data_IF_445642663634
#
_entry.id   IF_445642663634
#
_cell.length_a   1.000
_cell.length_b   1.000
_cell.length_c   1.000
_cell.angle_alpha   90.00
_cell.angle_beta   90.00
_cell.angle_gamma   90.00
#
_symmetry.space_group_name_H-M   'P 1'
#
loop_
_entity.id
_entity.type
_entity.pdbx_description
1 polymer ?
#
# COMPACT_ATOMS: atom_id res chain seq x y z
N UNK A 1 -26.68 -8.05 -11.59
CA UNK A 1 -25.41 -8.59 -11.80
C UNK A 1 -24.18 -7.95 -11.78
N UNK A 2 -24.56 -6.44 -12.46
CA UNK A 2 -23.92 -5.25 -12.56
C UNK A 2 -23.33 -4.52 -11.33
N UNK A 3 -24.43 -4.79 -10.39
CA UNK A 3 -24.20 -4.64 -8.83
C UNK A 3 -23.29 -5.13 -8.07
N UNK A 4 -22.95 -6.55 -8.31
CA UNK A 4 -22.64 -7.52 -7.25
C UNK A 4 -20.62 -7.19 -8.09
N UNK A 5 -20.97 -7.63 -9.38
CA UNK A 5 -19.33 -7.21 -9.95
C UNK A 5 -18.74 -5.83 -9.76
N UNK A 6 -19.74 -4.92 -9.58
CA UNK A 6 -19.22 -3.52 -8.92
C UNK A 6 -18.58 -3.40 -7.07
N UNK A 7 -19.29 -4.18 -6.64
CA UNK A 7 -18.91 -4.26 -5.32
C UNK A 7 -17.84 -5.22 -5.10
N UNK A 8 -17.56 -6.26 -5.64
CA UNK A 8 -16.29 -7.11 -6.37
C UNK A 8 -15.02 -6.53 -6.60
N UNK A 9 -15.16 -5.39 -7.46
CA UNK A 9 -13.92 -4.60 -7.66
C UNK A 9 -13.76 -3.47 -6.65
N UNK A 10 -14.67 -2.89 -6.22
CA UNK A 10 -14.69 -2.30 -4.75
C UNK A 10 -14.03 -2.79 -4.12
N UNK A 11 -14.43 -4.03 -3.63
CA UNK A 11 -13.57 -4.67 -2.45
C UNK A 11 -12.43 -4.79 -2.36
N UNK A 12 -12.08 -5.47 -3.81
CA UNK A 12 -10.07 -5.61 -4.56
C UNK A 12 -9.79 -4.69 -4.15
N UNK A 13 -10.19 -3.42 -4.71
CA UNK A 13 -9.83 -2.30 -4.74
C UNK A 13 -9.18 -1.50 -3.27
N UNK A 14 -10.12 -1.97 -2.44
CA UNK A 14 -9.76 -1.32 -1.25
C UNK A 14 -9.10 -2.31 -0.78
N UNK A 15 -9.04 -4.19 -0.83
CA UNK A 15 -8.25 -4.57 -0.42
C UNK A 15 -6.62 -4.38 -0.72
N UNK A 16 -6.55 -4.16 -1.77
CA UNK A 16 -5.09 -3.58 -2.55
C UNK A 16 -4.71 -2.21 -1.93
N UNK A 17 -5.44 -1.67 -1.52
CA UNK A 17 -5.16 -0.18 -0.95
C UNK A 17 -4.20 -0.30 0.86
N UNK A 18 -4.96 -1.24 1.22
CA UNK A 18 -4.94 -1.42 2.81
C UNK A 18 -3.65 -2.37 2.45
N UNK A 19 -3.24 -3.41 1.82
CA UNK A 19 -2.25 -4.40 1.15
C UNK A 19 -1.02 -3.61 0.83
N UNK A 20 -1.22 -2.24 0.21
CA UNK A 20 0.20 -1.69 -0.21
C UNK A 20 0.36 -0.90 1.11
N UNK A 21 0.01 -0.34 1.86
CA UNK A 21 0.39 -0.07 3.02
C UNK A 21 0.88 -0.87 3.68
N UNK A 22 0.56 -2.19 3.53
CA UNK A 22 1.45 -3.40 4.79
C UNK A 22 3.01 -3.52 3.98
N UNK A 23 2.60 -3.66 2.62
CA UNK A 23 3.81 -4.20 1.68
C UNK A 23 5.08 -2.68 2.03
N UNK A 24 4.62 -1.76 1.74
CA UNK A 24 5.43 -0.54 2.54
C UNK A 24 6.39 -0.53 3.71
N UNK A 25 5.19 -0.98 4.69
CA UNK A 25 5.94 -0.83 5.77
C UNK A 25 7.02 -2.33 6.45
N UNK A 26 6.69 -3.48 5.43
CA UNK A 26 7.20 -4.58 5.38
C UNK A 26 8.88 -4.21 4.51
N UNK A 27 8.70 -3.63 3.63
CA UNK A 27 9.71 -3.17 2.99
C UNK A 27 10.63 -2.00 3.72
N UNK A 28 10.31 -1.26 3.93
CA UNK A 28 10.71 -0.26 4.71
C UNK A 28 11.90 -0.98 5.65
N UNK A 29 10.88 -1.76 6.49
CA UNK A 29 11.72 -2.45 7.66
C UNK A 29 12.49 -3.46 7.41
N UNK A 30 12.85 -4.30 6.08
CA UNK A 30 13.50 -4.66 5.12
C UNK A 30 14.49 -4.21 4.93
N UNK A 31 14.27 -2.93 4.27
CA UNK A 31 15.65 -1.88 3.85
C UNK A 31 16.17 -1.42 5.11
N UNK A 32 15.92 -1.14 6.34
CA UNK A 32 16.50 -0.87 7.38
C UNK A 32 17.60 -1.41 7.82
N UNK A 33 17.31 -2.92 7.52
CA UNK A 33 17.97 -4.29 8.18
C UNK A 33 18.93 -4.46 6.94
N UNK A 34 19.42 -3.71 5.82
CA UNK A 34 20.26 -3.82 4.67
C UNK A 34 19.90 -4.64 3.92
N UNK A 35 18.56 -5.31 4.07
CA UNK A 35 18.14 -5.69 2.99
C UNK A 35 18.12 -5.51 1.29
N UNK A 36 18.18 -6.31 0.30
CA UNK A 36 18.25 -5.88 -1.06
C UNK A 36 16.83 -5.83 -1.44
N UNK A 37 16.57 -4.96 -2.59
CA UNK A 37 15.30 -4.58 -3.03
C UNK A 37 14.71 -5.70 -3.23
N UNK A 38 15.73 -7.10 -4.12
CA UNK A 38 15.46 -8.35 -4.32
C UNK A 38 14.82 -8.98 -3.44
N UNK A 39 15.20 -9.13 -1.95
CA UNK A 39 14.93 -9.26 -0.41
C UNK A 39 13.70 -8.90 0.21
N UNK A 40 13.43 -7.70 -0.09
CA UNK A 40 12.52 -7.10 0.38
C UNK A 40 11.31 -7.39 -0.24
N UNK A 41 10.79 -7.57 -1.35
CA UNK A 41 10.05 -7.77 -2.28
C UNK A 41 9.86 -9.70 -2.08
N UNK A 42 10.40 -10.30 -1.65
CA UNK A 42 10.54 -11.71 -1.34
C UNK A 42 9.67 -11.59 0.09
N UNK A 43 10.36 -10.88 0.88
CA UNK A 43 9.35 -10.73 2.14
C UNK A 43 7.84 -10.27 2.23
N UNK A 44 7.53 -9.74 1.21
CA UNK A 44 6.34 -8.77 1.24
C UNK A 44 6.04 -10.20 0.36
N UNK A 45 5.91 -11.13 -0.75
CA UNK A 45 5.99 -12.10 -1.23
C UNK A 45 5.13 -13.16 -0.15
N UNK A 46 6.28 -13.36 0.70
CA UNK A 46 5.99 -14.56 1.69
C UNK A 46 4.69 -14.31 2.99
N UNK A 47 5.22 -13.00 3.04
CA UNK A 47 3.99 -12.27 4.43
C UNK A 47 2.67 -11.95 4.18
N UNK A 48 2.24 -11.14 2.95
CA UNK A 48 1.09 -10.89 1.89
C UNK A 48 0.07 -11.82 1.39
N UNK A 49 -1.01 -12.35 1.41
CA UNK A 49 -1.89 -13.26 0.90
C UNK A 49 -3.24 -12.07 0.71
N UNK A 50 -3.45 -12.83 -1.03
CA UNK A 50 -4.37 -11.82 -1.64
C UNK A 50 -3.90 -11.33 -3.08
N UNK A 51 -4.47 -10.19 -3.31
CA UNK A 51 -3.47 -9.51 -4.82
C UNK A 51 -2.56 -8.75 -4.79
N UNK A 52 -2.18 -8.29 -3.93
CA UNK A 52 -0.68 -7.44 -3.59
C UNK A 52 0.47 -8.88 -3.02
N UNK A 53 0.36 -9.49 -2.52
CA UNK A 53 0.94 -10.81 -2.47
C UNK A 53 1.46 -11.89 -3.63
N UNK A 54 0.28 -11.80 -4.51
CA UNK A 54 0.05 -12.24 -5.68
C UNK A 54 1.13 -11.41 -6.77
N UNK A 55 1.00 -9.86 -6.63
CA UNK A 55 1.60 -9.15 -7.65
C UNK A 55 3.32 -9.02 -7.07
N UNK A 56 3.30 -9.01 -6.20
CA UNK A 56 4.69 -9.58 -5.22
C UNK A 56 5.50 -10.52 -5.95
N UNK A 57 4.79 -11.62 -5.51
CA UNK A 57 5.19 -13.04 -6.16
C UNK A 57 5.91 -12.54 -7.56
N UNK A 58 4.94 -11.99 -8.48
CA UNK A 58 5.22 -12.33 -9.62
C UNK A 58 6.36 -11.26 -10.38
N UNK A 59 6.92 -10.00 -9.24
CA UNK A 59 7.80 -9.17 -9.04
C UNK A 59 9.14 -10.63 -9.11
N UNK A 60 9.07 -11.02 -8.16
CA UNK A 60 10.01 -11.36 -7.41
C UNK A 60 10.12 -12.72 -8.95
N UNK A 61 9.35 -13.68 -9.41
CA UNK A 61 9.72 -14.05 -10.85
C UNK A 61 10.62 -13.74 -11.73
N UNK A 62 9.93 -12.48 -11.83
CA UNK A 62 10.32 -11.81 -13.12
C UNK A 62 12.04 -11.35 -12.78
N UNK A 63 12.32 -10.79 -11.59
CA UNK A 63 13.50 -10.31 -11.66
C UNK A 63 14.20 -11.74 -11.54
N UNK A 64 13.84 -12.95 -10.68
CA UNK A 64 14.53 -14.12 -10.76
C UNK A 64 15.27 -14.88 -12.43
N UNK A 65 14.05 -14.40 -13.43
CA UNK A 65 14.13 -14.30 -14.80
C UNK A 65 15.34 -13.63 -15.10
N UNK A 66 15.78 -12.65 -14.93
CA UNK A 66 16.97 -11.82 -15.33
C UNK A 66 16.51 -10.33 -15.71
N UNK A 67 14.94 -10.19 -15.34
CA UNK A 67 14.69 -8.91 -16.30
C UNK A 67 14.74 -7.73 -15.04
N UNK A 68 15.19 -6.86 -15.76
CA UNK A 68 15.79 -5.17 -14.78
C UNK A 68 14.57 -4.99 -13.83
N UNK A 69 14.77 -4.16 -12.77
CA UNK A 69 13.80 -3.78 -11.67
C UNK A 69 13.01 -2.51 -12.50
N UNK A 70 13.64 -1.87 -13.55
CA UNK A 70 12.67 -0.76 -14.14
C UNK A 70 11.90 -1.41 -14.27
N UNK A 71 11.57 -2.72 -15.63
CA UNK A 71 10.13 -3.61 -16.35
C UNK A 71 9.83 -3.82 -15.37
N UNK A 72 10.30 -4.50 -14.58
CA UNK A 72 9.46 -5.63 -13.21
C UNK A 72 8.31 -4.08 -12.42
N UNK A 73 9.34 -3.11 -12.13
CA UNK A 73 8.04 -1.94 -11.51
C UNK A 73 7.36 -1.40 -12.65
N UNK A 74 7.81 -1.46 -13.66
CA UNK A 74 6.42 -0.52 -14.52
C UNK A 74 5.71 -1.66 -14.94
N UNK A 75 6.15 -2.94 -14.87
CA UNK A 75 4.87 -3.98 -15.23
C UNK A 75 3.80 -4.28 -13.97
N UNK A 76 4.20 -4.08 -13.13
CA UNK A 76 3.51 -4.27 -11.55
C UNK A 76 2.62 -2.88 -11.38
N UNK A 77 3.25 -1.84 -11.13
CA UNK A 77 2.71 -0.60 -11.82
C UNK A 77 1.45 -0.67 -12.64
N UNK A 78 1.38 -1.44 -13.81
CA UNK A 78 0.56 -1.27 -14.50
C UNK A 78 -0.83 -2.25 -14.11
N UNK A 79 -0.25 -3.37 -13.86
CA UNK A 79 -1.34 -4.57 -13.46
C UNK A 79 -1.99 -3.96 -12.40
N UNK A 80 -1.46 -3.32 -11.44
CA UNK A 80 -2.04 -2.68 -10.30
C UNK A 80 -3.27 -1.22 -10.36
N UNK A 81 -2.38 -0.73 -11.35
CA UNK A 81 -3.38 0.32 -11.45
C UNK A 81 -3.70 1.38 -10.06
N UNK A 82 -2.83 1.69 -9.47
CA UNK A 82 -3.44 1.91 -8.30
C UNK A 82 -1.99 3.43 -8.53
N UNK A 83 -2.15 4.30 -7.77
CA UNK A 83 -1.70 5.47 -7.42
C UNK A 83 -0.74 5.59 -6.66
N UNK A 84 -0.77 4.70 -5.73
CA UNK A 84 0.62 4.84 -4.71
C UNK A 84 1.51 3.98 -5.25
N UNK A 85 0.90 2.82 -5.52
CA UNK A 85 1.48 1.71 -6.42
C UNK A 85 2.60 2.63 -7.71
N UNK A 86 2.67 3.19 -8.42
CA UNK A 86 2.80 4.37 -8.88
C UNK A 86 3.83 4.93 -8.51
N UNK A 87 3.79 5.99 -7.16
CA UNK A 87 4.32 6.79 -6.99
C UNK A 87 5.48 5.78 -6.15
N UNK A 88 5.38 4.35 -5.39
CA UNK A 88 6.49 3.68 -4.97
C UNK A 88 7.38 3.15 -5.95
N UNK A 89 6.75 2.50 -7.16
CA UNK A 89 7.60 2.22 -8.25
C UNK A 89 8.23 3.48 -8.85
N UNK A 90 7.80 4.61 -9.12
CA UNK A 90 8.90 5.13 -9.35
C UNK A 90 9.81 6.11 -8.49
N UNK A 91 9.20 5.93 -7.19
CA UNK A 91 10.46 6.40 -6.60
C UNK A 91 11.62 5.03 -6.39
N UNK A 92 11.29 3.92 -6.15
CA UNK A 92 12.72 3.08 -6.65
C UNK A 92 12.78 2.35 -7.65
N UNK A 93 12.27 3.05 -8.35
CA UNK A 93 12.80 3.17 -10.07
C UNK A 93 14.20 4.81 -9.73
N UNK A 94 13.83 5.38 -9.69
CA UNK A 94 14.70 6.43 -9.91
C UNK A 94 15.50 6.35 -8.42
N UNK A 95 15.54 5.53 -7.31
CA UNK A 95 16.29 5.33 -6.19
C UNK A 95 17.29 4.06 -7.12
N UNK A 96 17.34 3.62 -7.25
CA UNK A 96 18.09 2.14 -8.37
C UNK A 96 19.02 2.44 -9.30
N UNK A 97 18.63 3.84 -9.93
CA UNK A 97 19.78 4.80 -10.90
C UNK A 97 20.46 5.52 -10.27
N UNK A 98 19.77 6.24 -9.54
CA UNK A 98 20.46 7.52 -8.41
C UNK A 98 21.68 7.02 -6.99
N UNK A 99 21.06 5.88 -6.48
CA UNK A 99 21.72 5.20 -5.60
C UNK A 99 21.60 5.64 -4.67
N UNK A 100 20.37 6.67 -4.22
CA UNK A 100 20.27 7.43 -3.42
C UNK A 100 19.83 6.84 -1.51
N UNK A 101 19.47 7.31 -0.74
CA UNK A 101 19.10 6.26 0.35
C UNK A 101 17.89 5.77 0.48
N UNK A 102 17.82 4.70 0.08
CA UNK A 102 16.16 4.37 0.05
C UNK A 102 15.85 4.25 1.59
N UNK A 103 16.19 4.09 3.17
CA UNK A 103 15.42 3.93 3.57
C UNK A 103 14.87 5.43 4.15
N UNK A 104 15.95 6.63 3.81
CA UNK A 104 15.20 7.68 4.24
C UNK A 104 13.67 7.91 3.26
N UNK A 105 13.98 7.32 1.75
CA UNK A 105 12.60 7.96 1.11
C UNK A 105 11.58 7.31 1.17
N UNK A 106 11.70 5.51 1.83
CA UNK A 106 10.40 5.10 2.08
C UNK A 106 10.48 5.06 3.73
N UNK A 107 10.72 5.46 4.58
CA UNK A 107 10.35 6.08 5.89
C UNK A 107 9.46 7.43 5.50
N UNK A 108 9.64 8.20 4.62
CA UNK A 108 9.21 9.26 3.93
C UNK A 108 7.71 8.82 3.30
N UNK A 109 7.41 7.71 2.58
CA UNK A 109 6.78 7.42 1.81
C UNK A 109 5.71 6.69 3.33
N UNK A 110 6.09 5.91 3.71
CA UNK A 110 5.38 5.07 4.84
C UNK A 110 4.95 5.93 5.54
N UNK A 111 5.56 7.38 5.90
CA UNK A 111 4.65 8.42 6.63
C UNK A 111 3.71 9.21 6.20
N UNK A 112 3.79 9.61 5.16
CA UNK A 112 3.04 9.56 4.11
C UNK A 112 1.80 9.25 3.96
N UNK A 113 1.75 7.83 3.76
CA UNK A 113 0.63 7.01 3.65
C UNK A 113 -0.31 6.87 4.91
N UNK A 114 0.30 6.88 5.72
CA UNK A 114 -0.02 6.13 7.50
C UNK A 114 -0.79 7.68 7.73
N UNK A 115 -0.26 9.02 7.07
CA UNK A 115 -1.03 10.11 7.87
C UNK A 115 -1.99 10.11 7.27
N UNK A 116 -2.17 10.47 5.91
CA UNK A 116 -3.53 10.17 4.62
C UNK A 116 -4.32 8.97 5.10
N UNK A 117 -4.04 7.61 5.72
CA UNK A 117 -5.06 6.72 6.33
C UNK A 117 -5.29 7.11 7.93
N UNK A 118 -4.89 7.83 7.95
CA UNK A 118 -5.39 8.44 9.81
C UNK A 118 -5.93 9.17 9.69
N UNK A 119 -5.84 10.75 8.63
CA UNK A 119 -6.83 11.59 8.33
C UNK A 119 -7.69 11.07 7.53
N UNK A 120 -8.01 9.76 7.24
CA UNK A 120 -9.47 9.47 6.26
C UNK A 120 -9.89 8.62 7.60
N UNK A 121 -9.45 8.37 8.31
CA UNK A 121 -9.83 7.11 9.85
C UNK A 121 -10.10 8.21 10.41
N UNK A 122 -9.73 9.66 11.06
CA UNK A 122 -9.97 10.63 11.81
C UNK A 122 -11.53 11.15 11.09
N UNK A 123 -11.18 11.24 9.73
CA UNK A 123 -12.58 11.47 9.42
C UNK A 123 -13.81 10.52 9.61
N UNK A 124 -13.54 9.75 8.99
CA UNK A 124 -14.86 8.38 9.39
C UNK A 124 -15.13 8.62 11.09
N UNK A 125 -13.90 9.11 11.62
CA UNK A 125 -14.25 8.92 12.71
C UNK A 125 -15.04 10.22 14.12
N UNK A 126 -14.73 11.34 13.34
CA UNK A 126 -15.63 12.88 13.49
C UNK A 126 -16.93 12.76 12.93
N UNK A 127 -17.20 11.67 11.69
CA UNK A 127 -18.92 11.67 11.15
C UNK A 127 -19.08 10.72 12.37
N UNK A 128 -18.86 9.74 12.40
CA UNK A 128 -19.48 8.83 13.31
C UNK A 128 -19.35 9.52 15.09
N UNK A 129 -18.60 9.92 15.23
CA UNK A 129 -18.90 10.89 16.67
C UNK A 129 -20.04 11.98 16.65
N UNK A 130 -19.68 12.58 15.71
CA UNK A 130 -21.11 13.20 15.41
C UNK A 130 -22.33 12.99 15.01
N UNK A 131 -22.03 11.94 14.45
CA UNK A 131 -23.71 10.76 14.47
C UNK A 131 -23.80 10.65 15.91
N UNK A 132 -23.20 10.29 16.67
CA UNK A 132 -22.63 9.17 17.91
C UNK A 132 -23.58 10.27 19.10
N UNK A 133 -22.94 11.54 19.05
CA UNK A 133 -23.04 12.43 20.07
C UNK A 133 -24.44 13.46 19.31
N UNK A 134 -25.30 13.32 18.14
CA UNK A 134 -26.21 13.74 17.79
C UNK A 134 -27.23 12.76 18.02
N UNK A 135 -27.05 11.62 18.26
CA UNK A 135 -27.90 10.51 18.80
C UNK A 135 -27.46 10.74 19.99
N UNK A 136 -26.46 11.32 20.85
CA UNK A 136 -27.02 10.48 22.36
C UNK A 136 -27.55 12.21 22.61
N UNK A 137 -27.39 13.14 22.33
CA UNK A 137 -28.20 14.37 22.44
C UNK A 137 -29.35 14.26 22.04
N UNK A 138 -30.03 13.46 21.51
CA UNK A 138 -31.63 13.57 21.54
C UNK A 138 -31.99 12.22 22.04
N UNK A 139 -31.87 11.16 22.37
CA UNK A 139 -31.50 10.29 22.96
C UNK A 139 -31.25 10.02 24.53
N UNK A 140 -30.45 11.40 24.48
CA UNK A 140 -30.21 11.86 26.71
C UNK A 140 -30.00 12.41 26.52
N UNK A 141 -31.11 13.77 26.86
CA UNK A 141 -31.22 15.30 26.85
C UNK A 141 -30.87 15.48 28.20
N UNK A 142 -30.30 15.16 28.34
CA UNK A 142 -29.96 15.41 29.16
C UNK A 142 -29.92 15.23 29.84
N UNK A 143 -29.50 14.55 29.75
CA UNK A 143 -29.00 14.48 30.32
C UNK A 143 -28.14 14.56 30.59
#
# INVERSE_FOLDING_TARGET
MDVFLYFQERRRKKQIDEDMLKAIIIMNSAFKSGRTTMQAIEIVKNELVGPIGEEFKKMYVDISFGLSLDVVFERFSKRINNEDAKYITASLTILNKTGGDIVKVFSSIEKTFFERRKLKNEFKTLTASSSIMFKFLLAVPFT
#
